data_IF_093859061315
#
_entry.id   IF_093859061315
#
_cell.length_a   1.000
_cell.length_b   1.000
_cell.length_c   1.000
_cell.angle_alpha   90.00
_cell.angle_beta   90.00
_cell.angle_gamma   90.00
#
_symmetry.space_group_name_H-M   'P 1'
#
loop_
_entity.id
_entity.type
_entity.pdbx_description
1 polymer ?
#
# COMPACT_ATOMS: atom_id res chain seq x y z
N UNK A 1 -22.17 22.89 1.32
CA UNK A 1 -21.74 21.84 2.54
C UNK A 1 -22.42 21.87 3.89
N UNK A 2 -22.54 23.51 4.43
CA UNK A 2 -23.28 23.95 5.82
C UNK A 2 -24.57 23.15 5.48
N UNK A 3 -25.28 24.00 5.15
CA UNK A 3 -26.42 23.12 4.73
C UNK A 3 -27.59 21.99 4.33
N UNK A 4 -26.86 21.16 3.84
CA UNK A 4 -26.73 19.47 3.94
C UNK A 4 -26.66 18.70 5.31
N UNK A 5 -25.16 19.33 5.63
CA UNK A 5 -25.09 18.58 7.91
C UNK A 5 -26.40 18.93 7.77
N UNK A 6 -27.02 20.70 8.33
CA UNK A 6 -27.87 20.89 8.76
C UNK A 6 -29.27 20.02 8.70
N UNK A 7 -29.21 19.76 7.67
CA UNK A 7 -30.39 18.82 7.40
C UNK A 7 -30.49 17.53 7.45
N UNK A 8 -29.67 16.72 7.41
CA UNK A 8 -29.14 15.39 7.81
C UNK A 8 -28.92 15.26 9.41
N UNK A 9 -28.72 16.52 9.88
CA UNK A 9 -28.75 16.32 11.70
C UNK A 9 -30.22 16.50 12.17
N UNK A 10 -30.66 17.43 11.84
CA UNK A 10 -32.27 17.58 11.61
C UNK A 10 -33.12 16.48 11.40
N UNK A 11 -33.16 15.23 10.35
CA UNK A 11 -33.99 14.54 10.17
C UNK A 11 -33.01 13.15 10.98
N UNK A 12 -31.46 12.94 10.91
CA UNK A 12 -30.82 11.92 11.82
C UNK A 12 -31.22 11.67 13.49
N UNK A 13 -30.93 13.57 13.92
CA UNK A 13 -31.08 13.79 15.61
C UNK A 13 -29.84 13.05 16.36
N UNK A 14 -29.96 12.32 17.25
CA UNK A 14 -28.82 12.05 18.33
C UNK A 14 -28.13 11.03 17.16
N UNK A 15 -28.58 10.23 15.98
CA UNK A 15 -28.22 8.89 15.59
C UNK A 15 -27.02 9.92 14.27
N UNK A 16 -26.88 10.93 14.10
CA UNK A 16 -26.16 12.27 13.40
C UNK A 16 -25.11 11.52 13.78
N UNK A 17 -24.92 11.84 14.68
CA UNK A 17 -23.24 11.96 15.70
C UNK A 17 -22.78 10.23 15.49
N UNK A 18 -23.23 9.39 15.48
CA UNK A 18 -23.08 7.84 16.01
C UNK A 18 -22.94 7.51 14.13
N UNK A 19 -23.32 7.76 13.42
CA UNK A 19 -23.74 7.52 11.84
C UNK A 19 -22.26 8.01 11.31
N UNK A 20 -21.77 9.80 11.74
CA UNK A 20 -21.00 10.16 11.16
C UNK A 20 -19.61 9.64 10.81
N UNK A 21 -19.76 9.24 12.74
CA UNK A 21 -18.42 8.52 13.21
C UNK A 21 -17.88 7.81 12.55
N UNK A 22 -18.90 6.43 12.71
CA UNK A 22 -19.04 5.17 12.07
C UNK A 22 -18.49 4.97 10.45
N UNK A 23 -18.82 6.23 9.73
CA UNK A 23 -19.16 6.67 8.46
C UNK A 23 -17.36 6.96 8.25
N UNK A 24 -16.77 7.67 9.10
CA UNK A 24 -15.48 8.45 9.22
C UNK A 24 -14.29 7.25 9.55
N UNK A 25 -15.24 6.44 10.67
CA UNK A 25 -14.05 4.98 10.60
C UNK A 25 -14.11 4.15 9.83
N UNK A 26 -15.31 4.12 9.25
CA UNK A 26 -14.78 3.56 7.71
C UNK A 26 -14.42 3.77 6.99
N UNK A 27 -14.41 5.20 6.66
CA UNK A 27 -13.41 5.76 5.56
C UNK A 27 -11.88 5.88 5.97
N UNK A 28 -11.58 6.11 7.05
CA UNK A 28 -10.10 5.61 7.70
C UNK A 28 -10.00 4.57 7.47
N UNK A 29 -10.54 3.73 7.55
CA UNK A 29 -9.76 2.16 6.95
C UNK A 29 -9.30 2.40 5.15
N UNK A 30 -10.30 2.90 4.35
CA UNK A 30 -9.71 2.93 2.98
C UNK A 30 -8.43 4.18 2.30
N UNK A 31 -7.47 3.14 2.06
CA UNK A 31 -6.19 4.27 2.20
C UNK A 31 -6.45 5.02 0.77
N UNK A 32 -6.62 6.11 0.86
CA UNK A 32 -6.46 7.34 -0.06
C UNK A 32 -5.70 6.69 -1.19
N UNK A 33 -5.95 6.31 -2.41
CA UNK A 33 -5.36 5.79 -3.59
C UNK A 33 -4.23 6.66 -3.58
N UNK A 34 -3.99 8.27 -4.34
CA UNK A 34 -3.14 9.00 -4.38
C UNK A 34 -2.30 8.86 -3.10
N UNK A 35 -2.41 8.73 -2.23
CA UNK A 35 -1.40 8.62 -0.99
C UNK A 35 -0.64 7.33 -1.63
N UNK A 36 -1.30 6.26 -1.69
CA UNK A 36 -0.68 4.91 -2.20
C UNK A 36 1.03 5.17 -3.48
N UNK A 37 -0.30 6.08 -4.54
CA UNK A 37 0.66 6.10 -5.94
C UNK A 37 1.35 7.16 -5.85
N UNK A 38 1.59 8.22 -4.83
CA UNK A 38 2.62 9.36 -4.07
C UNK A 38 4.04 8.68 -3.49
N UNK A 39 3.47 7.54 -2.96
CA UNK A 39 4.60 6.85 -1.47
C UNK A 39 5.29 5.80 -2.70
N UNK A 40 4.91 4.70 -3.49
CA UNK A 40 5.12 4.53 -4.58
C UNK A 40 6.28 5.26 -5.52
N UNK A 41 5.88 6.29 -6.09
CA UNK A 41 6.05 7.37 -6.96
C UNK A 41 8.19 8.16 -6.02
N UNK A 42 7.81 8.07 -4.87
CA UNK A 42 8.54 8.91 -4.24
C UNK A 42 9.93 7.75 -3.73
N UNK A 43 9.47 6.20 -3.43
CA UNK A 43 10.11 5.49 -3.79
C UNK A 43 10.86 5.14 -4.77
N UNK A 44 10.84 4.95 -6.08
CA UNK A 44 10.70 5.00 -7.44
C UNK A 44 11.68 5.69 -7.91
N UNK A 45 11.73 7.28 -7.22
CA UNK A 45 12.09 8.33 -7.15
C UNK A 45 13.78 7.85 -7.00
N UNK A 46 14.47 7.14 -6.10
CA UNK A 46 16.01 7.10 -5.48
C UNK A 46 16.05 5.88 -6.70
N UNK A 47 15.44 5.20 -7.35
CA UNK A 47 15.83 4.24 -8.72
C UNK A 47 16.43 5.19 -10.00
N UNK A 48 15.21 6.02 -9.83
CA UNK A 48 15.66 7.19 -11.17
C UNK A 48 16.80 7.96 -10.96
N UNK A 49 17.25 8.05 -10.14
CA UNK A 49 18.18 9.12 -9.59
C UNK A 49 19.58 8.40 -10.28
N UNK A 50 19.63 6.99 -9.90
CA UNK A 50 21.01 5.99 -10.36
C UNK A 50 21.26 6.02 -11.54
N UNK A 51 20.16 6.23 -12.60
CA UNK A 51 20.61 5.71 -13.83
C UNK A 51 20.07 7.32 -14.84
N UNK A 52 20.90 7.42 -15.82
CA UNK A 52 20.46 8.34 -16.61
C UNK A 52 19.51 7.99 -17.79
N UNK A 53 19.43 6.78 -18.05
CA UNK A 53 18.17 5.94 -18.58
C UNK A 53 17.42 4.94 -18.09
N UNK A 54 15.90 4.77 -18.26
CA UNK A 54 15.10 3.92 -17.59
C UNK A 54 14.57 3.02 -18.28
N UNK A 55 14.85 2.22 -18.55
CA UNK A 55 14.35 1.02 -19.88
C UNK A 55 13.16 0.42 -19.29
N UNK A 56 12.24 0.00 -20.10
CA UNK A 56 10.75 -0.76 -19.68
C UNK A 56 11.44 -2.34 -18.56
N UNK A 57 12.16 -2.58 -19.37
CA UNK A 57 13.19 -3.80 -18.76
C UNK A 57 13.49 -3.61 -17.14
N UNK A 58 13.98 -2.38 -16.83
CA UNK A 58 14.18 -2.12 -15.21
C UNK A 58 13.31 -1.42 -14.70
N UNK A 59 12.06 -0.82 -15.43
CA UNK A 59 10.22 -0.77 -14.78
C UNK A 59 9.67 -1.81 -14.10
N UNK A 60 10.24 -2.89 -15.14
CA UNK A 60 9.00 -4.28 -15.14
C UNK A 60 10.51 -5.09 -13.92
N UNK A 61 11.49 -4.98 -13.60
CA UNK A 61 12.37 -5.31 -12.32
C UNK A 61 12.02 -4.75 -11.47
N UNK A 62 11.54 -3.41 -11.37
CA UNK A 62 10.88 -2.48 -10.31
C UNK A 62 9.61 -3.38 -10.06
N UNK A 63 8.92 -3.30 -10.61
CA UNK A 63 7.52 -3.59 -10.50
C UNK A 63 7.82 -5.27 -9.95
N UNK A 64 8.04 -5.73 -10.33
CA UNK A 64 8.63 -7.23 -9.74
C UNK A 64 8.96 -7.26 -8.04
N UNK A 65 10.20 -6.56 -8.24
CA UNK A 65 10.80 -5.98 -6.95
C UNK A 65 9.83 -5.06 -5.89
N UNK A 66 9.11 -4.58 -6.23
CA UNK A 66 8.35 -4.09 -4.98
C UNK A 66 7.27 -4.76 -4.70
N UNK A 67 6.51 -5.60 -5.36
CA UNK A 67 5.13 -6.63 -5.68
C UNK A 67 5.75 -7.71 -4.38
N UNK A 68 7.22 -8.30 -4.61
CA UNK A 68 7.75 -9.59 -4.02
C UNK A 68 8.48 -8.87 -2.95
N UNK A 69 8.75 -7.90 -2.52
CA UNK A 69 9.67 -7.57 -1.07
C UNK A 69 8.90 -7.56 -0.17
N UNK A 70 9.49 -8.43 0.67
CA UNK A 70 8.32 -8.07 1.91
C UNK A 70 8.52 -6.49 2.94
N UNK A 71 7.49 -6.33 3.44
CA UNK A 71 7.67 -5.27 3.88
C UNK A 71 8.66 -5.57 5.89
N UNK A 72 8.99 -4.53 5.72
CA UNK A 72 10.33 -4.50 6.88
C UNK A 72 9.37 -4.15 8.08
N UNK A 73 8.51 -2.96 7.66
CA UNK A 73 7.56 -2.46 8.76
C UNK A 73 6.61 -2.10 8.05
N UNK A 74 5.35 -1.98 8.94
CA UNK A 74 3.92 -1.43 8.37
C UNK A 74 3.42 -0.51 9.90
N UNK A 75 2.67 0.11 9.75
CA UNK A 75 1.80 0.81 10.18
C UNK A 75 0.65 -0.16 10.63
N UNK A 76 0.33 -1.28 9.91
CA UNK A 76 -0.66 -2.39 10.07
C UNK A 76 -0.11 -3.90 10.25
N UNK A 77 0.11 -3.64 11.66
CA UNK A 77 0.98 -4.76 12.12
C UNK A 77 0.67 -6.32 11.05
N UNK A 78 -0.60 -6.72 10.42
CA UNK A 78 -0.52 -7.58 10.12
C UNK A 78 0.01 -7.63 8.52
N UNK A 79 0.82 -6.60 8.00
CA UNK A 79 1.53 -6.60 6.82
C UNK A 79 2.85 -6.63 7.25
N UNK A 80 3.75 -6.35 8.21
CA UNK A 80 4.65 -6.61 8.43
C UNK A 80 5.18 -8.41 8.25
N UNK A 81 6.26 -8.04 7.19
CA UNK A 81 6.71 -9.74 6.78
C UNK A 81 6.04 -9.89 5.75
N UNK A 82 4.92 -9.47 5.11
CA UNK A 82 3.98 -9.58 3.69
C UNK A 82 4.71 -8.84 2.63
N UNK A 83 4.57 -9.25 1.60
CA UNK A 83 4.97 -8.84 0.34
C UNK A 83 3.54 -8.33 -0.54
N UNK A 84 2.83 -7.30 -1.22
CA UNK A 84 1.95 -7.10 -1.75
C UNK A 84 1.34 -8.35 -2.38
N UNK A 85 2.30 -8.73 -3.49
CA UNK A 85 2.03 -10.14 -3.94
C UNK A 85 1.21 -11.41 -2.82
N UNK A 86 1.75 -11.59 -1.82
CA UNK A 86 1.21 -12.25 -0.84
C UNK A 86 -0.02 -11.99 -0.29
N UNK A 87 0.06 -10.52 -0.06
CA UNK A 87 -1.46 -10.08 0.79
C UNK A 87 -2.67 -9.97 -0.42
N UNK A 88 -2.26 -9.77 -1.68
CA UNK A 88 -3.67 -9.53 -2.62
C UNK A 88 -3.66 -11.18 -2.72
N UNK A 89 -2.63 -12.23 -3.33
CA UNK A 89 -2.68 -13.47 -3.68
C UNK A 89 -3.16 -14.69 -2.60
N UNK A 90 -3.12 -14.03 -1.04
CA UNK A 90 -3.35 -15.34 -0.07
C UNK A 90 -1.75 -16.28 0.28
N UNK A 91 -1.51 -16.22 -1.26
CA UNK A 91 -0.35 -17.60 -1.34
C UNK A 91 1.27 -17.21 -1.25
N UNK A 92 1.85 -17.32 0.08
CA UNK A 92 3.02 -17.52 0.12
C UNK A 92 4.51 -17.90 -0.73
N UNK A 93 5.20 -16.41 -0.97
CA UNK A 93 6.08 -17.19 -1.70
C UNK A 93 7.72 -16.99 -1.06
N UNK A 94 8.81 -17.81 -1.78
CA UNK A 94 9.76 -18.21 -1.74
C UNK A 94 10.40 -16.61 -1.51
N UNK A 95 11.73 -16.42 -1.11
CA UNK A 95 12.50 -14.88 -1.13
C UNK A 95 12.79 -14.69 -2.81
N UNK A 96 12.31 -13.10 -2.84
CA UNK A 96 12.33 -12.48 -3.86
C UNK A 96 13.18 -12.79 -5.26
N UNK A 97 14.57 -13.28 -4.69
CA UNK A 97 15.60 -13.22 -5.22
C UNK A 97 15.77 -14.90 -5.88
N UNK A 98 15.16 -15.75 -4.83
CA UNK A 98 14.75 -16.99 -5.33
C UNK A 98 14.11 -17.47 -6.30
N UNK A 99 12.38 -16.79 -6.82
CA UNK A 99 11.68 -16.06 -7.87
C UNK A 99 12.35 -16.30 -8.96
N UNK A 100 13.11 -15.11 -8.79
CA UNK A 100 14.01 -14.79 -9.98
C UNK A 100 15.65 -16.13 -10.54
N UNK A 101 15.16 -17.73 -9.95
CA UNK A 101 16.44 -17.76 -9.95
C UNK A 101 17.79 -17.82 -9.49
N UNK A 102 17.94 -17.17 -8.56
CA UNK A 102 19.31 -17.05 -7.70
C UNK A 102 19.28 -17.73 -6.65
N UNK A 103 20.55 -18.46 -6.16
CA UNK A 103 20.47 -18.56 -4.91
C UNK A 103 20.70 -17.94 -3.54
N UNK A 104 20.36 -17.74 -2.73
CA UNK A 104 20.54 -16.54 -1.40
C UNK A 104 21.97 -16.83 -0.71
N UNK A 105 22.48 -15.89 -0.60
CA UNK A 105 23.89 -16.23 0.57
C UNK A 105 23.19 -16.31 1.65
N UNK A 106 23.95 -17.38 2.50
CA UNK A 106 23.55 -17.76 3.72
C UNK A 106 24.74 -18.15 4.37
N UNK A 107 25.19 -16.62 4.78
CA UNK A 107 26.37 -16.93 6.56
C UNK A 107 25.92 -17.61 7.38
N UNK A 108 26.51 -18.30 7.34
CA UNK A 108 26.83 -19.53 8.90
C UNK A 108 27.26 -18.41 9.92
#
# INVERSE_FOLDING_TARGET
>A
YWQRREQLQHTLGKLYYWIETAVIEAMSDIPRASSLVENLNSRLRNYFFLRRHISNDYLDLLRFFFNHHRYARSDRPERVGKSPAELLGGNSHGHWLELLGFERFRRN
#
